data_IF_866100932465
#
_entry.id   IF_866100932465
#
_cell.length_a   1.000
_cell.length_b   1.000
_cell.length_c   1.000
_cell.angle_alpha   90.00
_cell.angle_beta   90.00
_cell.angle_gamma   90.00
#
_symmetry.space_group_name_H-M   'P 1'
#
loop_
_entity.id
_entity.type
_entity.pdbx_description
1 polymer ?
#
# COMPACT_ATOMS: atom_id res chain seq x y z
N UNK A 1 -1.22 11.71 -8.89
CA UNK A 1 -2.43 10.62 -9.62
C UNK A 1 -1.71 9.05 -9.99
N UNK A 2 -0.49 9.15 -10.66
CA UNK A 2 0.45 7.72 -10.70
C UNK A 2 -0.20 6.81 -9.98
N UNK A 3 0.14 6.99 -8.02
CA UNK A 3 -0.04 6.15 -7.38
C UNK A 3 -1.31 5.38 -7.23
N UNK A 4 -2.55 6.09 -7.48
CA UNK A 4 -3.51 5.62 -7.39
C UNK A 4 -4.21 4.63 -8.59
N UNK A 5 -3.32 4.81 -9.67
CA UNK A 5 -3.29 3.87 -10.88
C UNK A 5 -2.49 2.87 -10.75
N UNK A 6 -1.53 2.43 -10.02
CA UNK A 6 -0.92 1.90 -9.67
C UNK A 6 -1.21 0.60 -9.30
N UNK A 7 -2.19 1.08 -7.92
CA UNK A 7 -3.01 0.40 -7.08
C UNK A 7 -4.28 -0.20 -7.70
N UNK A 8 -5.04 0.97 -8.18
CA UNK A 8 -6.22 0.43 -8.71
C UNK A 8 -6.17 -1.13 -9.95
N UNK A 9 -5.09 -0.84 -10.69
CA UNK A 9 -5.39 -1.85 -11.71
C UNK A 9 -5.03 -2.99 -11.31
N UNK A 10 -4.63 -3.36 -9.91
CA UNK A 10 -4.23 -4.74 -9.29
C UNK A 10 -5.81 -5.23 -9.28
N UNK A 11 -6.78 -4.43 -9.13
CA UNK A 11 -7.94 -4.93 -8.53
C UNK A 11 -9.21 -4.85 -9.42
N UNK A 12 -10.57 -5.96 -9.19
CA UNK A 12 -11.08 -6.33 -10.04
C UNK A 12 -11.97 -4.88 -10.90
N UNK A 13 -12.21 -5.07 -12.14
CA UNK A 13 -12.84 -3.88 -12.76
C UNK A 13 -14.18 -3.26 -12.01
N UNK A 14 -14.76 -4.37 -11.50
CA UNK A 14 -15.97 -3.67 -10.53
C UNK A 14 -15.46 -2.82 -9.21
N UNK A 15 -14.39 -3.41 -8.71
CA UNK A 15 -13.68 -2.62 -7.47
C UNK A 15 -12.51 -1.25 -7.94
N UNK A 16 -12.19 -1.54 -8.88
CA UNK A 16 -11.64 -0.91 -9.32
C UNK A 16 -12.08 0.82 -9.42
N UNK A 17 -13.30 0.33 -10.25
CA UNK A 17 -14.28 1.80 -10.91
C UNK A 17 -15.03 2.64 -9.11
N UNK A 18 -15.11 1.80 -8.89
CA UNK A 18 -15.98 1.84 -6.91
C UNK A 18 -14.71 2.96 -6.16
N UNK A 19 -13.53 2.61 -6.05
CA UNK A 19 -12.52 2.89 -5.54
C UNK A 19 -12.14 4.47 -6.36
N UNK A 20 -11.89 4.48 -7.88
CA UNK A 20 -11.55 5.36 -8.49
C UNK A 20 -12.63 6.73 -8.18
N UNK A 21 -13.62 6.59 -8.76
CA UNK A 21 -15.09 7.22 -8.30
C UNK A 21 -14.93 8.14 -6.45
N UNK A 22 -14.83 7.04 -5.38
CA UNK A 22 -14.65 7.47 -4.12
C UNK A 22 -13.55 8.10 -4.08
N UNK A 23 -12.31 8.45 -4.50
CA UNK A 23 -11.11 8.72 -4.37
C UNK A 23 -11.22 9.96 -5.34
N UNK A 24 -11.84 9.89 -6.86
CA UNK A 24 -11.42 11.44 -7.21
C UNK A 24 -12.57 11.74 -7.19
N UNK A 25 -13.59 12.35 -5.97
CA UNK A 25 -14.92 13.17 -5.59
C UNK A 25 -14.25 13.85 -4.93
N UNK A 26 -13.88 15.61 -5.08
CA UNK A 26 -13.56 16.82 -4.68
C UNK A 26 -14.53 17.01 -4.04
N UNK A 27 -14.40 17.25 -2.42
CA UNK A 27 -14.89 17.64 -1.79
C UNK A 27 -15.76 16.83 -0.02
N UNK A 28 -16.25 15.70 -0.67
CA UNK A 28 -16.59 14.79 0.33
C UNK A 28 -15.28 14.71 1.89
N UNK A 29 -13.97 14.37 1.18
CA UNK A 29 -13.03 13.85 2.17
C UNK A 29 -11.91 15.43 2.54
N UNK A 30 -11.67 16.20 2.23
CA UNK A 30 -11.17 17.86 1.91
C UNK A 30 -9.67 16.75 1.32
N UNK A 31 -8.36 17.34 1.77
CA UNK A 31 -7.23 17.36 1.18
C UNK A 31 -6.67 15.70 1.57
N UNK A 32 -7.92 14.61 1.61
CA UNK A 32 -7.43 13.25 2.81
C UNK A 32 -7.55 12.19 1.55
N UNK A 33 -5.64 11.69 1.46
CA UNK A 33 -5.29 10.64 0.63
C UNK A 33 -5.78 9.66 1.00
N UNK A 34 -6.07 8.49 0.18
CA UNK A 34 -6.67 7.14 0.47
C UNK A 34 -5.15 6.68 1.38
N UNK A 35 -4.86 6.16 1.99
CA UNK A 35 -3.94 5.39 3.00
C UNK A 35 -3.98 3.90 2.70
N UNK A 36 -5.06 2.92 3.12
CA UNK A 36 -5.67 1.72 3.20
C UNK A 36 -6.68 1.15 2.35
N UNK A 37 -7.03 -0.03 1.58
CA UNK A 37 -8.14 -0.84 1.18
C UNK A 37 -8.03 -2.02 2.04
N UNK A 38 -8.91 -2.21 2.71
CA UNK A 38 -9.13 -3.38 3.53
C UNK A 38 -10.14 -4.59 2.68
N UNK A 39 -10.04 -5.65 2.09
CA UNK A 39 -10.34 -6.29 1.19
C UNK A 39 -10.74 -8.08 2.00
N UNK A 40 -11.85 -7.93 2.42
CA UNK A 40 -12.38 -9.35 3.19
C UNK A 40 -13.39 -10.25 2.34
N UNK A 41 -12.82 -11.48 2.20
CA UNK A 41 -14.37 -12.45 1.81
C UNK A 41 -15.86 -12.35 2.46
N UNK A 42 -16.69 -12.25 1.69
CA UNK A 42 -17.78 -11.72 2.31
C UNK A 42 -18.51 -10.90 2.67
N UNK A 43 -17.12 -9.72 2.70
CA UNK A 43 -17.43 -8.49 3.73
C UNK A 43 -17.07 -7.16 2.69
N UNK A 44 -18.20 -5.78 2.65
CA UNK A 44 -17.88 -4.86 1.88
C UNK A 44 -16.46 -4.36 2.13
N UNK A 45 -15.99 -3.55 0.77
CA UNK A 45 -14.40 -3.16 0.71
C UNK A 45 -14.59 -2.41 1.88
N UNK A 46 -13.63 -1.41 2.73
CA UNK A 46 -13.40 -0.51 3.66
C UNK A 46 -11.91 0.33 3.01
N UNK A 47 -12.62 1.32 2.33
CA UNK A 47 -11.25 2.42 2.33
C UNK A 47 -10.85 3.57 3.14
N UNK A 48 -9.71 3.11 4.03
CA UNK A 48 -9.03 4.44 4.79
C UNK A 48 -8.35 5.21 4.29
N UNK A 49 -8.43 6.53 4.86
CA UNK A 49 -7.43 8.12 4.48
C UNK A 49 -6.57 8.30 5.44
N UNK A 50 -6.10 8.86 5.36
CA UNK A 50 -4.62 9.43 6.03
C UNK A 50 -5.06 10.29 7.20
N UNK A 51 -6.21 10.83 7.58
CA UNK A 51 -7.33 11.89 8.71
C UNK A 51 -7.67 10.51 9.36
N UNK A 52 -7.71 9.44 9.45
CA UNK A 52 -8.34 8.11 10.45
C UNK A 52 -9.68 8.03 10.05
N UNK A 53 -10.24 8.65 8.68
CA UNK A 53 -11.59 8.19 8.54
C UNK A 53 -11.34 6.79 7.60
N UNK A 54 -12.67 6.21 7.63
CA UNK A 54 -12.81 5.12 7.01
C UNK A 54 -14.35 5.27 6.40
N UNK A 55 -14.06 4.57 4.97
CA UNK A 55 -15.43 4.57 4.37
C UNK A 55 -15.51 3.34 3.60
N UNK A 56 -16.91 2.33 4.26
CA UNK A 56 -17.61 1.40 4.38
C UNK A 56 -18.13 1.12 2.39
N UNK A 57 -17.71 0.27 1.63
CA UNK A 57 -18.27 0.55 0.64
C UNK A 57 -19.55 -0.80 0.63
N UNK A 58 -20.76 -0.22 0.67
CA UNK A 58 -21.50 -1.47 1.26
C UNK A 58 -22.40 -2.27 0.28
N UNK A 59 -22.46 -1.56 -1.11
CA UNK A 59 -23.10 -2.21 -2.18
C UNK A 59 -21.66 -3.26 -2.88
N UNK A 60 -21.02 -3.78 -2.22
CA UNK A 60 -20.05 -4.97 -3.08
C UNK A 60 -20.07 -5.34 -1.52
N UNK A 61 -19.84 -6.62 -2.49
CA UNK A 61 -19.74 -7.69 -1.12
C UNK A 61 -17.98 -8.75 -2.11
N UNK A 62 -17.39 -8.91 -1.14
CA UNK A 62 -16.49 -9.17 -2.06
C UNK A 62 -16.38 -10.58 -1.81
N UNK A 63 -15.91 -11.24 -3.21
CA UNK A 63 -16.13 -12.69 -3.63
C UNK A 63 -14.61 -13.33 -3.64
N UNK A 64 -14.39 -14.99 -3.39
CA UNK A 64 -13.65 -15.90 -3.37
C UNK A 64 -12.39 -15.18 -4.70
N UNK A 65 -13.32 -14.89 -5.90
CA UNK A 65 -12.56 -14.42 -7.01
C UNK A 65 -12.02 -13.26 -7.42
N UNK A 66 -12.61 -12.32 -6.56
CA UNK A 66 -11.82 -10.78 -6.50
C UNK A 66 -10.67 -11.62 -5.75
N UNK A 67 -10.40 -11.85 -4.55
CA UNK A 67 -9.34 -12.33 -3.68
C UNK A 67 -8.08 -13.08 -4.60
N UNK A 68 -8.90 -13.68 -5.87
CA UNK A 68 -7.98 -14.77 -6.84
C UNK A 68 -7.35 -13.74 -7.53
N UNK A 69 -8.24 -12.97 -8.03
CA UNK A 69 -7.93 -12.01 -9.14
C UNK A 69 -6.69 -10.92 -8.62
N UNK A 70 -6.83 -10.25 -7.62
CA UNK A 70 -5.66 -9.30 -6.80
C UNK A 70 -4.57 -10.53 -6.44
N UNK A 71 -4.90 -11.41 -5.85
CA UNK A 71 -3.69 -12.32 -5.65
C UNK A 71 -2.33 -12.39 -7.10
N UNK A 72 -3.49 -13.06 -8.45
CA UNK A 72 -2.43 -13.16 -9.44
C UNK A 72 -1.98 -11.83 -10.06
N UNK A 73 -2.59 -10.71 -10.06
CA UNK A 73 -2.33 -9.33 -10.48
C UNK A 73 -1.13 -9.24 -9.22
N UNK A 74 -1.25 -9.40 -8.29
CA UNK A 74 -0.38 -8.85 -7.18
C UNK A 74 1.00 -9.62 -7.68
N UNK A 75 0.71 -11.38 -7.74
CA UNK A 75 1.94 -12.32 -8.08
C UNK A 75 2.41 -12.37 -9.67
N UNK A 76 2.16 -11.51 -10.79
CA UNK A 76 2.17 -11.43 -12.05
C UNK A 76 1.59 -12.95 -12.64
N UNK A 77 1.29 -13.45 -11.80
CA UNK A 77 0.82 -14.76 -12.71
C UNK A 77 1.53 -15.75 -12.18
N UNK A 78 2.81 -15.38 -11.37
CA UNK A 78 3.52 -16.27 -10.60
C UNK A 78 3.61 -16.37 -9.11
N UNK A 79 3.07 -17.24 -8.56
CA UNK A 79 2.92 -17.64 -7.49
C UNK A 79 4.31 -18.15 -6.61
N UNK A 80 4.96 -18.86 -7.50
CA UNK A 80 5.81 -19.15 -6.85
C UNK A 80 7.47 -18.28 -6.75
N UNK A 81 7.14 -17.54 -7.51
CA UNK A 81 8.27 -16.40 -7.53
C UNK A 81 7.77 -14.96 -6.25
N UNK A 82 7.02 -15.71 -5.47
CA UNK A 82 6.63 -13.83 -4.58
C UNK A 82 5.97 -15.57 -3.23
N UNK A 83 6.53 -16.77 -3.24
CA UNK A 83 6.03 -18.00 -2.18
C UNK A 83 6.81 -17.74 -0.32
N UNK A 84 8.34 -16.35 -0.96
CA UNK A 84 8.58 -16.09 0.43
C UNK A 84 7.87 -14.80 0.73
N UNK A 85 7.41 -13.80 0.10
CA UNK A 85 6.54 -12.47 0.77
C UNK A 85 5.58 -13.02 0.96
N UNK A 86 4.77 -14.32 0.30
CA UNK A 86 3.31 -14.66 1.15
C UNK A 86 3.31 -14.88 2.31
N UNK A 87 4.90 -15.77 2.37
CA UNK A 87 5.01 -16.76 4.02
C UNK A 87 5.36 -15.09 4.83
N UNK A 88 5.97 -14.35 4.01
CA UNK A 88 5.83 -13.20 5.08
C UNK A 88 4.95 -12.39 5.83
N UNK A 89 3.73 -12.57 5.24
CA UNK A 89 2.13 -12.03 4.81
C UNK A 89 2.17 -10.79 4.26
N UNK A 90 2.82 -10.31 3.37
CA UNK A 90 2.80 -9.41 2.29
C UNK A 90 3.75 -9.50 1.24
N UNK A 91 3.16 -8.84 0.22
CA UNK A 91 3.75 -8.53 -1.39
C UNK A 91 4.13 -6.83 -1.38
N UNK A 92 5.65 -6.62 -2.23
CA UNK A 92 5.71 -5.23 -2.11
C UNK A 92 5.63 -5.14 -3.48
N UNK A 93 4.93 -3.91 -4.21
CA UNK A 93 4.90 -3.96 -6.07
C UNK A 93 5.55 -2.41 -5.91
N UNK A 94 5.53 -2.44 -7.20
CA UNK A 94 5.47 -0.86 -7.87
C UNK A 94 4.96 0.18 -7.35
N UNK A 95 6.10 1.17 -7.08
CA UNK A 95 5.59 2.41 -6.25
C UNK A 95 5.60 2.44 -4.82
N UNK A 96 5.88 1.02 -4.37
CA UNK A 96 6.76 0.78 -2.78
C UNK A 96 5.31 0.52 -2.12
N UNK A 97 4.21 0.08 -2.76
CA UNK A 97 2.73 -0.08 -1.76
C UNK A 97 3.12 -1.64 -1.61
N UNK A 98 2.44 -1.39 -0.08
CA UNK A 98 2.36 -2.77 0.75
C UNK A 98 1.13 -3.71 0.29
N UNK A 99 0.78 -4.97 -0.09
CA UNK A 99 -0.21 -5.96 -0.23
C UNK A 99 -0.21 -6.89 0.93
N UNK A 100 -0.41 -6.51 2.35
CA UNK A 100 -0.81 -7.81 3.07
C UNK A 100 -1.73 -8.71 2.58
N UNK A 101 -1.54 -9.97 3.29
CA UNK A 101 -2.28 -11.50 2.67
C UNK A 101 -2.28 -11.86 4.16
N UNK A 102 -3.62 -12.22 4.10
CA UNK A 102 -3.69 -13.90 5.37
C UNK A 102 -4.73 -14.79 4.96
N UNK A 103 -4.59 -15.41 5.02
CA UNK A 103 -4.89 -16.86 4.77
C UNK A 103 -5.37 -17.91 6.27
N UNK A 104 -5.04 -19.07 5.75
CA UNK A 104 -4.96 -20.43 6.82
C UNK A 104 -3.31 -20.64 6.61
N UNK A 105 -2.62 -20.49 7.94
CA UNK A 105 -0.91 -20.71 7.50
C UNK A 105 -1.38 -22.56 7.59
N UNK A 106 -0.06 -22.75 6.56
CA UNK A 106 0.35 -24.13 6.62
C UNK A 106 1.80 -24.11 7.44
N UNK A 107 1.87 -24.95 8.15
CA UNK A 107 2.86 -25.09 8.72
C UNK A 107 3.55 -26.61 8.66
N UNK A 108 4.78 -26.79 8.88
CA UNK A 108 5.72 -27.97 8.66
C UNK A 108 6.49 -28.01 9.85
N UNK A 109 6.82 -28.86 10.97
CA UNK A 109 7.65 -29.16 11.91
C UNK A 109 7.91 -27.89 12.63
N UNK A 110 6.87 -27.44 13.40
CA UNK A 110 6.17 -26.22 13.79
C UNK A 110 6.58 -24.72 13.43
N UNK A 111 6.34 -25.25 12.08
CA UNK A 111 7.24 -23.80 11.56
C UNK A 111 6.68 -23.50 10.31
N UNK A 112 5.88 -22.06 10.52
CA UNK A 112 5.02 -21.31 8.64
C UNK A 112 5.90 -21.70 7.60
N UNK A 113 5.12 -22.29 6.39
CA UNK A 113 6.12 -22.35 5.36
C UNK A 113 5.43 -21.69 4.21
N UNK A 114 3.86 -21.40 4.66
CA UNK A 114 2.97 -20.47 3.91
C UNK A 114 2.09 -20.30 4.12
N UNK A 115 0.93 -19.58 3.20
CA UNK A 115 -0.40 -19.67 3.00
C UNK A 115 -1.37 -20.53 2.18
N UNK A 116 -2.45 -20.69 2.58
CA UNK A 116 -3.56 -21.45 1.35
C UNK A 116 -4.88 -20.69 1.68
N UNK A 117 -5.68 -20.38 0.92
CA UNK A 117 -7.57 -20.17 1.41
C UNK A 117 -6.84 -18.75 1.69
N UNK A 118 -6.32 -17.54 0.84
CA UNK A 118 -6.16 -16.03 1.35
C UNK A 118 -7.50 -15.67 1.32
N UNK A 119 -8.04 -15.27 2.33
CA UNK A 119 -9.17 -14.49 2.39
C UNK A 119 -9.28 -12.90 2.88
N UNK A 120 -8.54 -11.98 3.20
CA UNK A 120 -8.44 -11.59 3.50
C UNK A 120 -6.90 -10.60 2.83
N UNK A 121 -7.01 -9.25 2.36
CA UNK A 121 -6.05 -8.53 1.57
C UNK A 121 -6.22 -7.35 2.48
N UNK A 122 -4.71 -6.63 2.05
CA UNK A 122 -4.71 -5.94 2.99
C UNK A 122 -3.72 -4.56 2.04
N UNK A 123 -4.29 -3.51 1.16
CA UNK A 123 -3.20 -2.64 0.28
C UNK A 123 -3.21 -1.52 1.01
N UNK A 124 -2.01 -1.29 1.53
CA UNK A 124 -1.12 0.25 2.12
C UNK A 124 -0.87 1.11 0.67
N UNK A 125 -1.17 1.86 0.66
CA UNK A 125 -1.14 2.88 -0.01
C UNK A 125 0.16 3.64 0.88
N UNK A 126 1.46 3.71 -0.82
CA UNK A 126 2.64 4.40 -0.12
C UNK A 126 2.41 5.53 -1.29
N UNK A 127 2.63 6.78 -0.68
CA UNK A 127 2.60 8.32 -0.74
C UNK A 127 3.75 8.90 -0.71
N UNK A 128 4.14 9.39 -2.20
CA UNK A 128 5.31 10.69 -2.00
C UNK A 128 5.22 11.95 -1.46
N UNK A 129 5.34 12.49 -0.73
CA UNK A 129 5.85 13.52 -0.12
C UNK A 129 7.30 14.48 -0.77
N UNK A 130 6.75 15.09 -1.91
CA UNK A 130 7.71 16.03 -3.25
C UNK A 130 7.87 17.21 -1.74
N UNK A 131 8.95 17.86 -2.24
CA UNK A 131 9.36 19.25 -1.26
C UNK A 131 9.59 19.35 0.02
N UNK A 132 9.14 17.87 1.05
CA UNK A 132 9.46 18.16 2.30
C UNK A 132 10.90 18.43 2.41
N UNK A 133 12.11 18.20 1.79
CA UNK A 133 13.28 18.44 2.09
C UNK A 133 13.71 20.08 1.91
N UNK A 134 12.59 20.35 0.94
CA UNK A 134 12.78 21.82 0.31
C UNK A 134 13.85 22.79 1.11
N UNK A 135 13.22 23.04 2.30
CA UNK A 135 14.35 23.74 3.61
C UNK A 135 15.76 23.63 3.62
N UNK A 136 15.80 21.90 3.40
CA UNK A 136 17.16 21.15 4.17
C UNK A 136 17.99 21.32 3.81
N UNK A 137 18.04 20.94 2.21
CA UNK A 137 18.65 20.66 1.11
C UNK A 137 19.82 21.45 0.70
N UNK A 138 19.63 22.48 0.62
CA UNK A 138 21.21 23.61 1.00
C UNK A 138 21.45 23.62 1.83
N UNK A 139 21.80 23.06 2.89
CA UNK A 139 22.24 22.90 4.32
C UNK A 139 22.75 21.77 4.08
N UNK A 140 22.15 21.03 3.51
CA UNK A 140 23.08 19.39 3.47
C UNK A 140 23.89 19.74 2.17
N UNK A 141 23.45 19.87 1.12
CA UNK A 141 24.28 20.07 -0.16
C UNK A 141 25.80 21.19 -0.03
N UNK A 142 25.29 22.09 -0.06
CA UNK A 142 25.90 23.47 0.34
C UNK A 142 27.81 22.95 0.61
N UNK A 143 28.77 22.90 -0.30
CA UNK A 143 29.90 22.94 -0.29
C UNK A 143 30.29 20.87 -0.26
N UNK A 144 29.56 20.48 -1.01
CA UNK A 144 29.50 18.98 -0.93
C UNK A 144 28.88 18.28 -0.24
N UNK A 145 28.79 17.28 -0.82
CA UNK A 145 27.68 15.79 0.23
C UNK A 145 28.71 15.67 2.19
N UNK A 146 27.67 16.13 2.79
CA UNK A 146 28.14 16.18 4.24
C UNK A 146 27.78 15.00 4.70
N UNK A 147 28.10 14.03 5.89
CA UNK A 147 27.54 13.34 6.90
C UNK A 147 26.77 13.90 7.69
N UNK A 148 25.73 13.38 6.59
CA UNK A 148 24.25 14.21 7.84
C UNK A 148 23.10 12.94 8.48
N UNK A 149 23.08 13.16 9.57
CA UNK A 149 22.26 12.40 10.46
C UNK A 149 20.56 12.80 11.22
N UNK A 150 19.57 12.13 10.84
CA UNK A 150 18.50 12.87 10.83
C UNK A 150 17.79 12.21 11.92
N UNK A 151 17.82 12.54 13.28
CA UNK A 151 17.03 12.12 14.16
C UNK A 151 15.49 12.59 14.53
N UNK A 152 14.41 11.96 14.97
CA UNK A 152 13.46 12.30 15.46
C UNK A 152 12.67 11.38 16.05
N UNK A 153 11.60 11.70 16.67
CA UNK A 153 10.95 9.95 17.35
C UNK A 153 10.29 9.11 15.93
N UNK A 154 9.90 8.29 16.43
CA UNK A 154 9.01 7.22 14.97
C UNK A 154 7.41 8.04 14.94
N UNK A 155 7.78 7.68 13.48
CA UNK A 155 6.52 8.40 12.95
C UNK A 155 6.38 9.70 12.18
N UNK A 156 7.64 10.64 12.82
CA UNK A 156 7.82 11.88 11.92
C UNK A 156 8.59 12.37 10.81
N UNK A 157 8.29 11.09 10.07
CA UNK A 157 8.64 11.22 8.21
C UNK A 157 9.97 11.22 7.98
N UNK A 158 11.17 10.71 9.05
CA UNK A 158 12.20 10.47 8.65
C UNK A 158 12.92 9.83 7.23
N UNK A 159 12.38 8.78 7.14
CA UNK A 159 12.12 8.34 5.50
C UNK A 159 11.60 9.05 4.75
N UNK A 160 11.06 9.64 4.86
CA UNK A 160 9.96 10.30 3.97
C UNK A 160 10.98 11.45 3.38
N UNK A 161 11.70 12.20 4.18
CA UNK A 161 12.61 13.29 4.32
C UNK A 161 13.87 12.76 3.27
N UNK A 162 14.63 11.61 4.14
CA UNK A 162 15.39 11.28 3.27
C UNK A 162 15.25 10.67 1.85
N UNK A 163 13.99 10.12 1.47
CA UNK A 163 13.72 9.85 -0.24
C UNK A 163 13.33 11.20 -0.99
N UNK A 164 13.20 12.07 0.17
CA UNK A 164 13.09 12.79 -0.71
C UNK A 164 14.41 13.89 -1.25
N UNK A 165 15.32 14.01 -0.12
CA UNK A 165 16.96 14.16 -0.23
C UNK A 165 17.50 13.72 -1.61
N UNK A 166 17.24 12.20 -1.55
CA UNK A 166 17.63 11.37 -2.47
C UNK A 166 17.31 11.68 -4.03
N UNK A 167 16.12 12.61 -3.87
CA UNK A 167 15.41 12.75 -5.52
C UNK A 167 16.02 13.91 -5.77
N UNK A 168 16.76 14.87 -4.76
CA UNK A 168 17.06 16.42 -5.13
C UNK A 168 18.95 16.25 -5.42
N UNK A 169 19.68 15.22 -5.53
CA UNK A 169 20.53 14.11 -5.76
C UNK A 169 20.68 13.61 -6.92
#
# INVERSE_FOLDING_TARGET
MSDLKEITCLLPERLKRIVETEVMVPGKNGFCKLSEIRIRINRPAILMYNNNKEKVIENIKITSDDIAYIIQMVTRYSMYAYQDSIRQGYVTVKGGHRIGVAGQAITRDGHICGQKYISYINIRVAHEVVGCADEIIDFICSGGFKNTLVVSPPGCGKTTILRDIIRHI
#
